data_IF_725315272543
#
_entry.id   IF_725315272543
#
_cell.length_a   1.000
_cell.length_b   1.000
_cell.length_c   1.000
_cell.angle_alpha   90.00
_cell.angle_beta   90.00
_cell.angle_gamma   90.00
#
_symmetry.space_group_name_H-M   'P 1'
#
loop_
_entity.id
_entity.type
_entity.pdbx_description
1 polymer ?
#
# COMPACT_ATOMS: atom_id res chain seq x y z
N UNK A 1 2.46 -16.83 16.43
CA UNK A 1 1.25 -17.43 15.75
C UNK A 1 1.95 -16.76 14.35
N UNK A 2 1.62 -15.57 13.68
CA UNK A 2 1.56 -15.15 12.65
C UNK A 2 2.96 -14.78 12.44
N UNK A 3 3.57 -14.43 13.62
CA UNK A 3 5.28 -14.11 13.17
C UNK A 3 5.86 -15.78 12.63
N UNK A 4 5.78 -16.92 13.26
CA UNK A 4 6.11 -17.95 13.54
C UNK A 4 5.87 -18.82 12.33
N UNK A 5 4.44 -18.20 11.79
CA UNK A 5 3.80 -19.28 10.57
C UNK A 5 4.79 -18.52 9.13
N UNK A 6 5.42 -16.63 9.46
CA UNK A 6 6.05 -16.35 8.37
C UNK A 6 7.33 -17.07 8.65
N UNK A 7 7.51 -17.34 9.52
CA UNK A 7 9.09 -17.58 9.44
C UNK A 7 9.37 -18.77 8.99
N UNK A 8 8.49 -20.49 9.16
CA UNK A 8 8.08 -21.44 8.69
C UNK A 8 8.27 -21.83 7.25
N UNK A 9 7.43 -20.36 6.73
CA UNK A 9 7.36 -20.32 5.18
C UNK A 9 8.27 -19.80 4.50
N UNK A 10 9.15 -18.84 4.91
CA UNK A 10 10.42 -19.13 4.60
C UNK A 10 11.34 -19.43 4.52
N UNK A 11 11.51 -20.14 5.97
CA UNK A 11 12.76 -21.55 6.12
C UNK A 11 12.28 -22.84 4.92
N UNK A 12 10.89 -22.68 4.65
CA UNK A 12 10.55 -23.75 3.71
C UNK A 12 10.56 -23.11 1.86
N UNK A 13 11.55 -21.70 1.98
CA UNK A 13 11.90 -21.18 0.70
C UNK A 13 10.80 -20.40 -0.09
N UNK A 14 9.44 -19.93 0.60
CA UNK A 14 8.73 -19.21 -0.20
C UNK A 14 8.61 -18.07 0.16
N UNK A 15 8.58 -16.87 -0.98
CA UNK A 15 8.60 -15.81 -0.86
C UNK A 15 7.49 -14.82 0.03
N UNK A 16 8.27 -14.75 1.14
CA UNK A 16 6.78 -14.88 2.09
C UNK A 16 7.07 -12.86 3.13
N UNK A 17 5.69 -12.21 3.27
CA UNK A 17 6.08 -10.95 3.86
C UNK A 17 4.98 -11.31 5.34
N UNK A 18 5.59 -11.11 6.08
CA UNK A 18 4.99 -10.14 7.53
C UNK A 18 4.37 -8.98 7.46
N UNK A 19 2.70 -8.89 7.60
CA UNK A 19 2.30 -7.54 8.29
C UNK A 19 2.23 -7.42 9.86
N UNK A 20 2.78 -6.93 10.28
CA UNK A 20 2.43 -6.62 12.17
C UNK A 20 2.08 -5.25 12.04
N UNK A 21 1.38 -5.35 13.08
CA UNK A 21 0.51 -3.85 13.64
C UNK A 21 1.04 -2.40 13.62
N UNK A 22 2.50 -2.62 14.49
CA UNK A 22 3.52 -1.32 14.75
C UNK A 22 3.86 -1.18 13.36
N UNK A 23 4.01 -1.50 11.91
CA UNK A 23 4.28 -1.12 11.20
C UNK A 23 3.75 0.72 10.68
N UNK A 24 4.87 1.31 10.07
CA UNK A 24 4.51 2.78 9.87
C UNK A 24 3.69 2.53 8.30
N UNK A 25 2.65 3.29 7.77
CA UNK A 25 2.11 4.16 7.13
C UNK A 25 2.94 3.23 5.45
N UNK A 26 3.78 4.15 5.52
CA UNK A 26 4.94 4.32 4.42
C UNK A 26 5.54 2.57 3.99
N UNK A 27 5.91 2.00 5.03
CA UNK A 27 6.51 0.31 4.97
C UNK A 27 5.33 -0.67 4.93
N UNK A 28 4.47 -0.17 5.27
CA UNK A 28 3.01 -1.42 4.87
C UNK A 28 2.65 -1.08 3.33
N UNK A 29 2.88 0.45 3.13
CA UNK A 29 2.45 0.09 1.34
C UNK A 29 3.60 -0.32 0.44
N UNK A 30 4.39 -0.08 1.09
CA UNK A 30 5.81 -0.41 0.29
C UNK A 30 5.99 -2.31 0.19
N UNK A 31 5.13 -2.98 1.23
CA UNK A 31 5.17 -4.55 1.75
C UNK A 31 3.78 -4.87 0.36
N UNK A 32 2.69 -3.99 0.13
CA UNK A 32 1.64 -4.38 -0.34
C UNK A 32 1.66 -4.28 -2.12
N UNK A 33 2.86 -3.35 -2.10
CA UNK A 33 3.39 -2.79 -3.23
C UNK A 33 4.29 -4.19 -3.95
N UNK A 34 5.55 -4.64 -3.28
CA UNK A 34 5.97 -5.76 -3.35
C UNK A 34 5.02 -6.63 -4.18
N UNK A 35 4.45 -7.34 -3.02
CA UNK A 35 3.38 -8.29 -3.37
C UNK A 35 2.77 -8.20 -4.15
N UNK A 36 2.36 -6.85 -5.32
CA UNK A 36 1.60 -6.49 -6.34
C UNK A 36 2.79 -7.26 -7.50
N UNK A 37 3.56 -6.64 -7.03
CA UNK A 37 4.85 -6.70 -8.23
C UNK A 37 5.70 -8.55 -8.28
N UNK A 38 4.83 -9.44 -7.50
CA UNK A 38 5.43 -10.47 -7.04
C UNK A 38 6.98 -10.63 -6.57
N UNK A 39 7.55 -9.63 -6.04
CA UNK A 39 8.66 -10.15 -4.94
C UNK A 39 8.23 -10.54 -3.81
N UNK A 40 6.87 -10.78 -3.29
CA UNK A 40 6.30 -11.94 -1.89
C UNK A 40 5.27 -12.43 -2.79
N UNK A 41 5.30 -13.86 -2.78
CA UNK A 41 3.90 -14.81 -3.12
C UNK A 41 2.98 -14.67 -2.42
N UNK A 42 3.13 -14.86 -0.61
CA UNK A 42 2.31 -15.10 0.10
C UNK A 42 2.42 -13.39 1.06
N UNK A 43 1.62 -12.80 1.85
CA UNK A 43 1.11 -12.18 3.19
C UNK A 43 0.64 -12.56 4.26
N UNK A 44 1.35 -12.73 5.26
CA UNK A 44 0.97 -13.23 6.66
C UNK A 44 0.72 -12.07 7.50
N UNK A 45 -0.82 -12.08 8.04
CA UNK A 45 -0.47 -11.02 8.76
C UNK A 45 -1.76 -11.12 9.83
N UNK A 46 -2.23 -10.46 11.05
CA UNK A 46 -3.65 -10.81 12.07
C UNK A 46 -4.82 -10.28 11.59
N UNK A 47 -4.73 -8.75 11.37
CA UNK A 47 -5.79 -8.31 10.82
C UNK A 47 -5.70 -7.27 9.58
N UNK A 48 -5.57 -8.44 8.33
CA UNK A 48 -5.75 -8.12 6.90
C UNK A 48 -7.32 -7.09 6.71
N UNK A 49 -7.96 -6.37 7.70
CA UNK A 49 -9.16 -5.61 7.26
C UNK A 49 -8.99 -4.58 6.90
N UNK A 50 -8.21 -3.61 7.44
CA UNK A 50 -7.76 -2.31 8.15
C UNK A 50 -7.09 -1.67 6.54
N UNK A 51 -5.78 -2.57 6.08
CA UNK A 51 -5.20 -1.83 5.07
C UNK A 51 -5.73 -1.46 3.50
N UNK A 52 -7.31 -1.43 3.06
CA UNK A 52 -7.62 -1.52 2.21
C UNK A 52 -7.02 -1.93 1.25
N UNK A 53 -6.16 -3.54 1.41
CA UNK A 53 -5.96 -4.63 0.74
C UNK A 53 -6.80 -5.13 -0.80
N UNK A 54 -7.18 -3.89 -1.58
CA UNK A 54 -7.31 -4.11 -3.13
C UNK A 54 -6.38 -4.84 -3.96
N UNK A 55 -6.26 -5.74 -4.25
CA UNK A 55 -4.70 -6.40 -4.85
C UNK A 55 -5.60 -7.66 -5.90
N UNK A 56 -5.98 -7.02 -6.71
CA UNK A 56 -6.49 -8.31 -7.86
C UNK A 56 -5.69 -9.75 -8.53
N UNK A 57 -4.44 -9.45 -7.64
CA UNK A 57 -3.65 -10.54 -7.61
C UNK A 57 -3.82 -12.10 -7.35
N UNK A 58 -4.72 -11.45 -5.25
CA UNK A 58 -4.95 -12.38 -4.67
C UNK A 58 -5.69 -13.06 -5.36
N UNK A 59 -5.75 -14.54 -5.22
CA UNK A 59 -6.69 -15.80 -6.06
C UNK A 59 -6.84 -16.52 -4.76
N UNK A 60 -6.34 -16.42 -3.10
CA UNK A 60 -6.38 -17.22 -2.07
C UNK A 60 -6.54 -16.58 -0.98
N UNK A 61 -7.14 -16.62 -0.18
CA UNK A 61 -7.19 -16.31 1.34
C UNK A 61 -7.23 -17.55 2.26
N UNK A 62 -6.93 -17.60 3.46
CA UNK A 62 -6.76 -18.67 3.93
C UNK A 62 -6.77 -18.01 5.81
N UNK A 63 -7.96 -18.24 6.36
CA UNK A 63 -8.13 -18.03 7.69
C UNK A 63 -7.57 -19.16 8.53
N UNK A 64 -6.62 -19.37 8.89
CA UNK A 64 -6.58 -19.72 10.55
C UNK A 64 -7.39 -19.73 11.72
N UNK A 65 -7.68 -20.20 12.26
CA UNK A 65 -8.33 -20.23 13.16
C UNK A 65 -9.52 -19.71 13.10
N UNK A 66 -10.49 -20.35 12.04
CA UNK A 66 -11.72 -19.35 11.46
C UNK A 66 -13.00 -19.67 12.73
N UNK A 67 -12.92 -20.60 14.20
CA UNK A 67 -13.48 -21.06 15.01
C UNK A 67 -13.05 -20.40 16.16
N UNK A 68 -12.69 -19.42 16.26
CA UNK A 68 -11.60 -18.54 17.35
C UNK A 68 -12.67 -17.74 17.43
N UNK A 69 -13.61 -17.39 18.21
CA UNK A 69 -14.17 -16.60 18.28
C UNK A 69 -14.13 -14.62 19.18
N UNK A 70 -14.51 -14.24 18.17
CA UNK A 70 -13.66 -12.35 18.78
C UNK A 70 -13.28 -11.57 17.61
N UNK A 71 -13.00 -10.09 18.09
CA UNK A 71 -13.24 -9.26 17.43
C UNK A 71 -12.52 -9.18 15.41
N UNK A 72 -11.60 -10.23 15.43
CA UNK A 72 -11.39 -10.57 14.27
C UNK A 72 -11.53 -11.77 13.54
N UNK A 73 -12.97 -12.80 14.23
CA UNK A 73 -13.51 -13.44 14.18
C UNK A 73 -15.14 -13.57 13.60
N UNK A 74 -15.57 -12.64 14.29
CA UNK A 74 -17.10 -11.93 14.33
C UNK A 74 -17.50 -11.88 12.66
N UNK A 75 -19.11 -11.77 12.80
CA UNK A 75 -19.70 -11.95 11.44
C UNK A 75 -18.79 -10.92 10.64
N UNK A 76 -19.10 -9.90 10.99
CA UNK A 76 -18.31 -8.89 9.78
C UNK A 76 -17.00 -8.70 9.12
N UNK A 77 -16.43 -9.09 10.31
CA UNK A 77 -15.03 -9.74 10.22
C UNK A 77 -14.40 -10.47 8.95
N UNK A 78 -15.14 -11.64 9.51
CA UNK A 78 -15.50 -12.60 8.30
C UNK A 78 -15.16 -12.45 7.06
N UNK A 79 -16.86 -12.13 6.85
CA UNK A 79 -17.55 -11.18 5.95
C UNK A 79 -16.18 -10.43 5.27
N UNK A 80 -15.65 -9.17 5.57
CA UNK A 80 -14.34 -8.38 4.93
C UNK A 80 -13.48 -9.31 4.51
N UNK A 81 -13.06 -10.06 5.69
CA UNK A 81 -11.66 -10.98 4.97
C UNK A 81 -11.96 -11.52 3.49
N UNK A 82 -13.15 -12.39 3.43
CA UNK A 82 -13.72 -13.34 2.40
C UNK A 82 -13.54 -12.34 1.26
N UNK A 83 -14.51 -11.04 1.67
CA UNK A 83 -13.80 -10.25 0.32
C UNK A 83 -12.86 -9.55 -0.14
N UNK A 84 -11.70 -9.67 0.16
CA UNK A 84 -10.24 -9.44 -0.03
C UNK A 84 -10.06 -10.82 -1.48
N UNK A 85 -10.46 -11.49 -1.26
CA UNK A 85 -10.51 -12.43 -2.50
C UNK A 85 -11.65 -12.72 -3.73
N UNK A 86 -12.50 -11.12 -3.28
CA UNK A 86 -13.66 -10.93 -4.29
C UNK A 86 -13.34 -10.53 -5.65
N UNK A 87 -12.14 -9.61 -5.74
CA UNK A 87 -11.23 -9.05 -6.94
C UNK A 87 -10.89 -9.83 -7.80
N UNK A 88 -10.70 -10.88 -7.33
CA UNK A 88 -9.81 -11.56 -8.78
C UNK A 88 -11.20 -12.95 -8.89
N UNK A 89 -11.39 -13.47 -9.96
CA UNK A 89 -12.11 -13.72 -10.79
C UNK A 89 -12.02 -15.67 -10.27
N UNK A 90 -11.18 -16.08 -10.12
CA UNK A 90 -10.47 -17.43 -9.18
C UNK A 90 -10.65 -17.29 -7.93
N UNK A 91 -10.65 -15.89 -7.06
CA UNK A 91 -10.86 -15.76 -5.99
C UNK A 91 -11.40 -17.31 -5.16
N UNK A 92 -10.41 -17.53 -4.12
CA UNK A 92 -11.08 -18.70 -3.17
C UNK A 92 -10.62 -18.51 -1.90
N UNK A 93 -11.62 -19.18 -0.54
CA UNK A 93 -11.31 -18.65 0.68
C UNK A 93 -11.59 -19.99 1.46
N UNK A 94 -10.20 -20.48 2.03
CA UNK A 94 -10.43 -21.54 2.67
C UNK A 94 -10.23 -21.42 4.54
N UNK A 95 -11.16 -21.51 5.49
CA UNK A 95 -11.34 -21.40 6.68
C UNK A 95 -10.54 -22.96 7.01
N UNK A 96 -9.92 -22.54 8.24
CA UNK A 96 -9.55 -23.74 9.45
C UNK A 96 -10.19 -23.44 10.14
N UNK A 97 -10.86 -24.69 10.75
CA UNK A 97 -11.30 -24.15 12.14
C UNK A 97 -11.75 -26.15 12.08
N UNK A 98 -11.89 -26.23 13.95
CA UNK A 98 -12.05 -27.47 14.45
C UNK A 98 -13.91 -27.57 14.30
N UNK A 99 -14.81 -26.06 14.23
CA UNK A 99 -16.14 -26.62 14.45
C UNK A 99 -16.68 -25.49 13.61
N UNK A 100 -17.49 -25.63 13.02
CA UNK A 100 -18.13 -24.08 12.41
C UNK A 100 -18.74 -23.44 13.51
N UNK A 101 -18.70 -21.89 13.40
CA UNK A 101 -19.73 -21.41 14.52
C UNK A 101 -20.87 -20.58 13.99
N UNK A 102 -21.54 -19.91 14.31
CA UNK A 102 -22.57 -18.92 14.29
C UNK A 102 -22.19 -18.09 12.71
N UNK A 103 -21.09 -17.49 13.59
CA UNK A 103 -19.86 -16.35 12.50
C UNK A 103 -19.60 -16.43 11.58
N UNK A 104 -19.17 -17.86 11.73
CA UNK A 104 -18.71 -18.60 10.21
C UNK A 104 -19.97 -18.87 9.38
N UNK A 105 -21.31 -19.70 9.95
CA UNK A 105 -21.98 -19.88 9.33
C UNK A 105 -22.89 -18.77 8.63
N UNK A 106 -23.35 -17.74 9.35
CA UNK A 106 -23.92 -16.32 8.43
C UNK A 106 -22.73 -15.47 7.54
N UNK A 107 -21.24 -16.15 7.69
CA UNK A 107 -20.29 -15.38 6.82
C UNK A 107 -20.63 -16.02 5.48
N UNK A 108 -20.72 -17.10 5.88
CA UNK A 108 -20.43 -18.80 4.35
C UNK A 108 -21.93 -17.88 3.48
N UNK A 109 -23.04 -17.86 4.25
CA UNK A 109 -24.80 -17.99 4.29
C UNK A 109 -24.32 -16.74 3.27
N UNK A 110 -23.65 -15.42 3.79
CA UNK A 110 -24.18 -14.01 2.92
C UNK A 110 -22.85 -14.24 1.49
N UNK A 111 -22.46 -14.62 2.18
CA UNK A 111 -21.13 -15.17 0.98
C UNK A 111 -21.49 -16.06 -0.39
N UNK A 112 -22.53 -17.05 0.11
CA UNK A 112 -22.99 -17.81 -0.59
C UNK A 112 -24.07 -17.09 -1.64
N UNK A 113 -25.44 -16.54 -0.81
CA UNK A 113 -26.66 -15.86 -1.11
C UNK A 113 -25.95 -14.72 -2.41
N UNK A 114 -24.69 -14.06 -1.70
CA UNK A 114 -24.87 -12.82 -3.14
C UNK A 114 -23.95 -13.63 -3.96
N UNK A 115 -22.99 -14.42 -4.01
CA UNK A 115 -22.45 -15.47 -5.19
C UNK A 115 -23.77 -15.92 -6.27
N UNK A 116 -24.99 -16.37 -5.78
CA UNK A 116 -25.58 -16.95 -6.34
C UNK A 116 -26.84 -15.44 -7.28
N UNK A 117 -27.09 -14.46 -6.83
CA UNK A 117 -26.93 -13.61 -7.29
C UNK A 117 -26.36 -12.68 -8.62
N UNK A 118 -24.86 -13.31 -8.13
CA UNK A 118 -24.20 -12.21 -8.97
C UNK A 118 -23.98 -13.44 -10.59
N UNK A 119 -24.34 -14.49 -9.99
CA UNK A 119 -24.00 -15.99 -11.21
C UNK A 119 -25.47 -15.55 -12.08
N UNK A 120 -26.65 -15.24 -11.65
CA UNK A 120 -28.15 -15.45 -11.84
C UNK A 120 -28.12 -14.09 -12.63
N UNK A 121 -27.21 -12.61 -12.47
CA UNK A 121 -27.75 -11.43 -12.96
C UNK A 121 -26.56 -11.74 -14.07
N UNK A 122 -25.00 -12.04 -13.92
CA UNK A 122 -24.38 -13.05 -15.17
C UNK A 122 -24.85 -13.30 -16.19
N UNK A 123 -25.61 -14.52 -15.80
CA UNK A 123 -26.19 -15.30 -16.68
C UNK A 123 -26.69 -14.68 -17.78
N UNK A 124 -28.24 -13.88 -16.76
CA UNK A 124 -29.43 -13.12 -17.55
C UNK A 124 -28.77 -11.95 -18.34
N UNK A 125 -27.44 -11.39 -18.48
CA UNK A 125 -26.78 -10.27 -18.99
C UNK A 125 -25.84 -10.45 -19.85
N UNK A 126 -25.70 -11.82 -19.79
CA UNK A 126 -24.32 -12.22 -21.00
C UNK A 126 -22.86 -11.83 -20.36
N UNK A 127 -23.07 -11.59 -19.19
CA UNK A 127 -21.55 -11.20 -18.77
C UNK A 127 -20.43 -12.37 -18.07
N UNK A 128 -19.06 -12.11 -18.93
CA UNK A 128 -18.40 -13.30 -18.21
C UNK A 128 -17.18 -12.27 -17.38
N UNK A 129 -17.11 -13.08 -15.95
CA UNK A 129 -16.32 -12.52 -15.24
C UNK A 129 -14.86 -12.06 -15.23
N UNK A 130 -14.39 -10.79 -15.38
CA UNK A 130 -12.78 -11.18 -16.07
C UNK A 130 -12.52 -10.39 -14.61
N UNK A 131 -11.12 -10.58 -14.10
CA UNK A 131 -10.19 -9.77 -12.98
C UNK A 131 -9.95 -8.26 -13.63
N UNK A 132 -10.24 -7.29 -12.71
CA UNK A 132 -9.72 -6.17 -12.94
C UNK A 132 -7.95 -5.95 -13.03
N UNK A 133 -7.84 -5.14 -13.86
CA UNK A 133 -6.23 -5.08 -14.07
C UNK A 133 -6.11 -3.99 -14.01
N UNK A 134 -5.45 -4.02 -12.67
CA UNK A 134 -5.19 -2.01 -12.12
C UNK A 134 -3.68 -2.11 -12.02
N UNK A 135 -3.39 -1.06 -12.96
CA UNK A 135 -1.84 -0.39 -12.91
C UNK A 135 -1.26 -0.46 -11.61
N UNK A 136 0.01 -0.92 -11.85
CA UNK A 136 1.17 -1.13 -10.31
C UNK A 136 1.79 0.13 -10.50
N UNK A 137 1.21 1.47 -9.97
CA UNK A 137 2.00 2.95 -9.96
C UNK A 137 3.16 2.37 -9.57
N UNK A 138 4.65 2.87 -10.55
CA UNK A 138 5.68 2.65 -10.58
C UNK A 138 6.11 3.38 -9.60
N UNK A 139 6.61 2.93 -8.15
CA UNK A 139 7.78 3.90 -7.18
C UNK A 139 8.59 4.43 -7.85
N UNK A 140 9.25 3.94 -9.07
CA UNK A 140 10.31 4.46 -10.65
C UNK A 140 10.20 6.02 -10.37
N UNK A 141 8.68 6.62 -10.77
CA UNK A 141 8.60 7.69 -11.36
C UNK A 141 9.13 9.04 -9.89
N UNK A 142 8.84 8.25 -8.51
CA UNK A 142 8.90 8.94 -7.33
C UNK A 142 11.04 9.29 -7.61
N UNK A 143 11.47 7.90 -7.80
CA UNK A 143 12.85 7.66 -7.05
C UNK A 143 13.55 8.47 -7.85
N UNK A 144 13.44 9.34 -9.17
CA UNK A 144 14.22 10.41 -9.66
C UNK A 144 14.14 11.43 -9.19
N UNK A 145 13.29 12.17 -8.66
CA UNK A 145 13.29 13.47 -7.95
C UNK A 145 13.64 12.98 -6.24
N UNK A 146 13.41 11.60 -5.47
CA UNK A 146 13.77 11.54 -4.36
C UNK A 146 15.12 11.67 -4.47
N UNK A 147 16.06 10.62 -5.50
CA UNK A 147 17.48 10.65 -5.42
C UNK A 147 18.00 11.34 -6.08
N UNK A 148 17.46 13.11 -6.34
CA UNK A 148 18.16 14.11 -6.79
C UNK A 148 18.02 14.80 -5.37
N UNK A 149 17.15 14.86 -4.56
CA UNK A 149 16.63 15.70 -3.45
C UNK A 149 17.75 14.41 -2.32
N UNK A 150 17.84 13.73 -2.11
CA UNK A 150 18.66 12.52 -1.40
C UNK A 150 20.00 12.77 -1.34
N UNK A 151 20.85 13.26 -3.09
CA UNK A 151 21.75 13.65 -3.12
C UNK A 151 21.96 14.97 -2.96
N UNK A 152 20.83 15.96 -3.42
CA UNK A 152 21.37 17.27 -2.86
C UNK A 152 21.07 17.65 -1.17
N UNK A 153 20.58 16.86 -0.42
CA UNK A 153 20.58 16.64 0.91
C UNK A 153 21.63 16.63 1.67
N UNK A 154 22.51 15.17 1.14
CA UNK A 154 23.32 14.01 1.46
C UNK A 154 25.08 15.04 0.93
N UNK A 155 25.10 15.53 -0.17
CA UNK A 155 26.31 15.85 -0.44
C UNK A 155 27.14 17.05 0.73
N UNK A 156 26.51 17.28 1.03
CA UNK A 156 27.32 17.81 2.12
C UNK A 156 27.68 19.58 1.84
N UNK A 157 27.74 19.75 0.41
CA UNK A 157 28.41 21.04 -0.24
C UNK A 157 26.99 22.16 -1.08
N UNK A 158 27.60 23.38 -0.27
CA UNK A 158 27.06 24.27 -0.11
C UNK A 158 26.34 24.87 -1.53
N UNK A 159 25.28 24.55 -1.97
CA UNK A 159 24.47 25.19 -2.78
C UNK A 159 23.77 25.93 -2.91
N UNK A 160 24.16 26.97 -4.36
CA UNK A 160 24.13 27.76 -4.58
C UNK A 160 22.23 28.17 -4.70
N UNK A 161 22.39 29.57 -4.02
CA UNK A 161 20.33 30.09 -4.31
C UNK A 161 19.85 29.48 -5.49
N UNK A 162 20.57 30.03 -6.44
CA UNK A 162 20.72 29.53 -8.09
C UNK A 162 20.32 27.88 -8.56
N UNK A 163 20.92 27.03 -7.82
CA UNK A 163 20.66 26.01 -7.93
C UNK A 163 19.65 25.41 -7.43
N UNK A 164 19.13 25.70 -6.26
CA UNK A 164 18.22 25.78 -5.39
C UNK A 164 16.46 25.99 -6.50
N UNK A 165 16.60 27.27 -6.95
CA UNK A 165 15.61 27.53 -7.56
C UNK A 165 15.51 27.03 -9.17
N UNK A 166 16.14 26.48 -9.84
CA UNK A 166 16.24 25.81 -10.76
C UNK A 166 15.89 24.46 -10.37
N UNK A 167 16.46 23.71 -9.63
CA UNK A 167 16.03 22.50 -9.02
C UNK A 167 14.42 22.64 -8.24
N UNK A 168 13.66 23.71 -7.77
CA UNK A 168 12.47 24.02 -7.76
C UNK A 168 11.62 24.06 -9.07
N UNK A 169 12.04 24.83 -10.03
CA UNK A 169 11.64 25.54 -11.30
C UNK A 169 10.93 24.30 -12.17
N UNK A 170 11.96 23.11 -11.66
CA UNK A 170 11.96 21.88 -12.84
C UNK A 170 10.50 21.03 -12.25
N UNK A 171 11.00 21.06 -10.59
CA UNK A 171 10.15 20.25 -10.10
C UNK A 171 8.78 20.54 -10.14
N UNK A 172 8.58 21.98 -9.92
CA UNK A 172 7.01 22.72 -10.41
C UNK A 172 6.77 22.51 -11.45
N UNK A 173 7.42 21.99 -12.80
CA UNK A 173 6.81 22.21 -13.78
C UNK A 173 6.60 20.13 -14.02
N UNK A 174 6.94 19.26 -13.47
CA UNK A 174 6.25 18.19 -13.23
C UNK A 174 5.34 18.08 -12.56
N UNK A 175 5.39 18.72 -11.27
CA UNK A 175 4.17 18.45 -10.82
C UNK A 175 2.76 19.33 -11.14
N UNK A 176 2.94 20.49 -12.26
CA UNK A 176 1.82 21.08 -13.22
C UNK A 176 1.47 20.45 -13.91
N UNK A 177 2.35 19.29 -14.97
CA UNK A 177 2.22 18.13 -15.56
C UNK A 177 1.18 16.94 -15.13
N UNK A 178 2.23 16.72 -13.90
CA UNK A 178 1.47 15.42 -13.03
C UNK A 178 -0.52 15.70 -12.81
N UNK A 179 -0.61 16.77 -12.28
CA UNK A 179 -2.21 17.85 -12.32
C UNK A 179 -2.81 17.70 -13.50
N UNK A 180 -2.07 17.86 -14.88
CA UNK A 180 -2.82 17.86 -15.84
C UNK A 180 -2.97 16.28 -16.46
N UNK A 181 -2.29 15.82 -15.95
CA UNK A 181 -2.82 14.19 -16.24
C UNK A 181 -3.61 13.51 -15.23
N UNK A 182 -3.99 14.50 -14.37
CA UNK A 182 -5.37 13.89 -13.79
C UNK A 182 -4.27 12.86 -12.44
N UNK A 183 -3.10 13.20 -12.21
CA UNK A 183 -2.38 12.50 -11.38
C UNK A 183 -1.92 13.06 -9.99
N UNK A 184 -3.05 13.67 -9.56
CA UNK A 184 -3.31 14.10 -8.02
C UNK A 184 -2.63 13.40 -6.98
N UNK A 185 -1.80 12.33 -6.86
CA UNK A 185 -1.34 12.22 -6.06
C UNK A 185 0.02 12.28 -5.61
N UNK A 186 0.70 12.02 -7.28
CA UNK A 186 2.39 12.30 -7.95
C UNK A 186 2.12 14.22 -7.47
N UNK A 187 1.14 15.03 -7.99
CA UNK A 187 1.11 15.94 -7.81
C UNK A 187 1.61 16.75 -6.53
N UNK A 188 0.55 16.04 -5.43
CA UNK A 188 1.12 16.12 -4.06
C UNK A 188 2.52 15.58 -3.39
N UNK A 189 2.98 14.64 -4.13
CA UNK A 189 3.97 14.18 -3.68
C UNK A 189 5.44 15.64 -4.04
N UNK A 190 5.38 15.72 -5.13
CA UNK A 190 6.46 16.79 -6.18
C UNK A 190 5.64 18.38 -5.03
N UNK A 191 4.66 18.53 -4.83
CA UNK A 191 4.16 19.84 -3.78
C UNK A 191 5.21 19.78 -2.61
N UNK A 192 4.93 18.83 -2.16
CA UNK A 192 5.63 18.08 -0.18
C UNK A 192 7.36 18.21 -0.27
N UNK A 193 7.75 17.27 -1.32
CA UNK A 193 9.01 17.86 -1.92
C UNK A 193 9.59 19.33 -2.21
N UNK A 194 8.84 19.81 -2.98
CA UNK A 194 9.69 21.46 -3.13
C UNK A 194 9.57 22.21 -1.96
N UNK A 195 8.57 22.50 -0.80
CA UNK A 195 8.39 22.80 0.66
C UNK A 195 9.26 22.28 1.42
N UNK A 196 9.42 21.09 1.08
CA UNK A 196 11.00 20.63 2.06
C UNK A 196 11.94 21.46 1.19
N UNK A 197 12.59 21.30 0.12
CA UNK A 197 13.92 22.20 -0.62
C UNK A 197 13.81 23.42 -0.29
N UNK A 198 12.01 24.20 0.28
CA UNK A 198 12.20 25.38 0.40
C UNK A 198 12.32 26.30 1.67
N UNK A 199 12.20 25.44 2.63
CA UNK A 199 12.22 25.52 3.65
C UNK A 199 14.10 25.51 4.12
N UNK A 200 14.20 23.96 3.47
CA UNK A 200 15.83 23.87 3.85
C UNK A 200 16.54 25.19 3.40
N UNK A 201 16.13 25.65 2.31
CA UNK A 201 16.86 27.15 1.95
C UNK A 201 17.00 28.05 2.83
N UNK A 202 15.59 28.40 3.38
CA UNK A 202 15.02 29.40 4.12
C UNK A 202 16.22 29.33 5.79
N UNK A 203 16.05 28.11 6.02
CA UNK A 203 16.88 28.02 7.65
C UNK A 203 18.13 28.44 7.18
N UNK A 204 18.88 28.07 6.22
CA UNK A 204 20.31 28.30 5.56
C UNK A 204 20.39 29.76 5.86
N UNK A 205 19.42 30.70 5.49
CA UNK A 205 19.64 31.83 5.01
C UNK A 205 19.52 32.76 6.79
N UNK A 206 18.89 32.09 7.71
CA UNK A 206 18.60 32.95 8.70
C UNK A 206 20.15 32.87 9.25
N UNK A 207 20.90 31.52 9.73
CA UNK A 207 21.86 30.79 10.41
C UNK A 207 22.94 32.00 9.40
N UNK A 208 23.09 32.86 8.19
CA UNK A 208 24.32 33.21 7.79
C UNK A 208 24.00 35.20 7.88
N UNK A 209 22.70 35.01 8.10
CA UNK A 209 22.99 36.71 9.05
C UNK A 209 22.87 37.13 10.51
N UNK A 210 22.83 35.89 11.02
CA UNK A 210 23.34 35.87 12.87
C UNK A 210 24.37 35.76 12.74
N UNK A 211 25.53 35.62 11.91
CA UNK A 211 26.75 35.57 11.89
C UNK A 211 27.22 36.70 11.82
N UNK A 212 26.63 37.74 11.42
CA UNK A 212 27.02 39.35 10.41
C UNK A 212 27.33 40.34 11.28
N UNK A 213 25.83 39.79 12.76
CA UNK A 213 25.98 40.61 14.08
C UNK A 213 26.98 40.92 14.88
N UNK A 214 28.05 39.87 14.98
CA UNK A 214 28.83 39.49 16.36
C UNK A 214 30.02 39.67 15.65
N UNK A 215 30.43 41.22 14.97
CA UNK A 215 31.81 41.81 14.99
C UNK A 215 31.93 42.90 15.45
N UNK A 216 32.12 42.81 16.45
CA UNK A 216 32.85 44.12 17.47
C UNK A 216 34.25 44.12 16.49
#
# INVERSE_FOLDING_TARGET
MSEDMSQYLKDKGFKVAYLHNELKTLERAKILNDLRRGKYDILVGINLLREGLDIPEVTFVAILDADKEGFLRNNKSLIQIIGRAARNEKGRVVMYAAKTTKSMQFAIDETNRRRALQIAYNQKHGITPATIIKGIRDDMQGRDGQKEIDAYLSSGVKHSSRQTAQLVARLRREMMEAAKKQEYERASELRDMIIEIEAASLSKTKSSSLVKDVKI
#
